data_IF_503470707581
#
_entry.id   IF_503470707581
#
_cell.length_a   1.000
_cell.length_b   1.000
_cell.length_c   1.000
_cell.angle_alpha   90.00
_cell.angle_beta   90.00
_cell.angle_gamma   90.00
#
_symmetry.space_group_name_H-M   'P 1'
#
loop_
_entity.id
_entity.type
_entity.pdbx_description
1 polymer ?
#
# COMPACT_ATOMS: atom_id res chain seq x y z
N UNK A 1 1.82 24.84 4.67
CA UNK A 1 2.81 24.45 4.07
C UNK A 1 3.23 25.52 3.25
N UNK A 2 4.39 25.28 2.15
CA UNK A 2 4.87 25.75 1.12
C UNK A 2 4.52 25.24 -0.17
N UNK A 3 4.12 25.79 -1.44
CA UNK A 3 3.90 25.08 -2.51
C UNK A 3 5.04 25.42 -3.67
N UNK A 4 5.61 24.94 -4.32
CA UNK A 4 5.94 25.26 -5.68
C UNK A 4 5.88 24.33 -6.77
N UNK A 5 5.33 25.10 -7.86
CA UNK A 5 4.95 24.16 -8.99
C UNK A 5 5.88 24.02 -9.88
N UNK A 6 5.81 22.70 -10.09
CA UNK A 6 6.87 22.17 -11.73
C UNK A 6 6.37 21.63 -12.87
N UNK A 7 7.00 21.62 -14.33
CA UNK A 7 6.30 20.96 -15.24
C UNK A 7 6.07 19.63 -14.66
N UNK A 8 4.74 19.34 -15.16
CA UNK A 8 4.40 17.68 -15.50
C UNK A 8 4.87 16.58 -15.66
N UNK A 9 5.59 15.89 -14.68
CA UNK A 9 6.01 14.48 -14.70
C UNK A 9 5.03 13.35 -14.95
N UNK A 10 5.12 12.42 -16.11
CA UNK A 10 3.90 11.58 -16.34
C UNK A 10 4.59 10.17 -15.14
N UNK A 11 6.00 10.05 -15.45
CA UNK A 11 6.20 8.63 -14.98
C UNK A 11 6.99 9.16 -12.93
N UNK A 12 6.22 9.15 -12.16
CA UNK A 12 6.90 9.34 -10.87
C UNK A 12 8.23 8.42 -10.39
N UNK A 13 8.46 7.10 -10.96
CA UNK A 13 9.29 6.35 -10.99
C UNK A 13 10.73 7.06 -11.32
N UNK A 14 10.64 7.88 -12.47
CA UNK A 14 12.00 8.43 -12.83
C UNK A 14 11.89 9.22 -12.06
N UNK A 15 11.13 10.41 -10.93
CA UNK A 15 11.47 11.54 -10.19
C UNK A 15 11.94 10.64 -8.69
N UNK A 16 11.37 9.96 -8.78
CA UNK A 16 11.59 9.16 -7.32
C UNK A 16 12.98 8.70 -7.66
N UNK A 17 14.26 8.41 -8.34
CA UNK A 17 15.43 7.91 -8.62
C UNK A 17 15.89 9.14 -7.77
N UNK A 18 15.83 10.51 -7.49
CA UNK A 18 16.66 11.38 -6.97
C UNK A 18 16.66 11.19 -5.39
N UNK A 19 15.86 10.51 -5.06
CA UNK A 19 15.69 10.13 -3.80
C UNK A 19 15.36 8.32 -3.16
N UNK A 20 15.79 7.85 -4.32
CA UNK A 20 15.11 6.20 -3.85
C UNK A 20 16.33 5.93 -2.86
N UNK A 21 17.36 6.22 -2.57
CA UNK A 21 18.93 5.56 -1.96
C UNK A 21 18.59 5.79 -0.99
N UNK A 22 17.55 7.03 -0.44
CA UNK A 22 17.66 7.62 1.24
C UNK A 22 17.18 6.37 2.10
N UNK A 23 17.47 6.74 2.86
CA UNK A 23 16.33 5.68 4.01
C UNK A 23 15.21 6.42 4.41
N UNK A 24 14.30 5.61 4.68
CA UNK A 24 13.02 6.04 4.80
C UNK A 24 12.30 6.69 3.51
N UNK A 25 12.67 6.29 2.32
CA UNK A 25 12.26 7.32 1.44
C UNK A 25 10.91 6.26 1.19
N UNK A 26 9.91 6.70 0.20
CA UNK A 26 8.50 6.57 0.25
C UNK A 26 8.21 6.85 -1.13
N UNK A 27 7.44 5.96 -1.95
CA UNK A 27 6.82 6.45 -3.57
C UNK A 27 5.37 5.64 -3.04
N UNK A 28 4.34 6.38 -3.23
CA UNK A 28 3.44 5.60 -3.55
C UNK A 28 2.75 6.11 -4.92
N UNK A 29 2.74 5.08 -5.47
CA UNK A 29 2.34 4.64 -7.14
C UNK A 29 1.39 4.04 -7.51
N UNK A 30 0.53 5.27 -8.18
CA UNK A 30 -1.03 4.86 -8.72
C UNK A 30 -0.57 3.75 -10.12
N UNK A 31 0.86 3.60 -10.23
CA UNK A 31 0.47 2.74 -11.55
C UNK A 31 -0.23 3.28 -12.47
N UNK A 32 -0.46 4.62 -13.17
CA UNK A 32 -0.99 5.28 -13.91
C UNK A 32 -1.52 3.90 -15.46
N UNK A 33 -2.73 3.59 -15.97
CA UNK A 33 -2.60 2.73 -16.94
C UNK A 33 -3.21 3.23 -17.89
N UNK A 34 -3.96 2.56 -18.97
CA UNK A 34 -4.91 3.34 -19.64
C UNK A 34 -6.98 2.73 -19.03
N UNK A 35 -6.40 1.53 -18.44
CA UNK A 35 -7.66 1.31 -17.76
C UNK A 35 -7.69 1.98 -16.18
N UNK A 36 -6.73 1.92 -15.46
CA UNK A 36 -7.21 2.70 -14.14
C UNK A 36 -6.23 4.06 -14.06
N UNK A 37 -6.89 5.01 -13.37
CA UNK A 37 -6.49 6.52 -13.40
C UNK A 37 -6.57 6.92 -12.17
N UNK A 38 -5.96 6.67 -11.51
CA UNK A 38 -5.44 7.42 -9.91
C UNK A 38 -4.70 8.54 -10.36
N UNK A 39 -5.78 10.00 -9.28
CA UNK A 39 -5.28 11.18 -9.11
C UNK A 39 -4.02 11.27 -9.07
N UNK A 40 -3.34 11.09 -8.29
CA UNK A 40 -1.83 11.02 -7.27
C UNK A 40 -1.39 10.36 -7.35
N UNK A 41 0.62 10.41 -7.46
CA UNK A 41 1.08 9.63 -7.12
C UNK A 41 1.86 10.68 -6.37
N UNK A 42 2.79 9.99 -4.88
CA UNK A 42 3.51 11.10 -3.94
C UNK A 42 4.70 10.36 -3.24
N UNK A 43 5.74 10.98 -3.45
CA UNK A 43 6.87 10.78 -2.95
C UNK A 43 7.44 11.50 -1.73
N UNK A 44 8.89 10.83 -0.56
CA UNK A 44 9.35 12.02 0.39
C UNK A 44 10.27 11.14 0.69
N UNK A 45 10.94 11.50 2.01
CA UNK A 45 12.13 10.53 2.28
C UNK A 45 12.61 11.77 3.36
N UNK A 46 13.44 11.27 4.15
CA UNK A 46 14.38 11.92 5.64
C UNK A 46 12.50 12.62 6.56
N UNK A 47 11.88 11.35 7.24
CA UNK A 47 11.29 11.88 8.14
C UNK A 47 11.87 12.58 9.24
N UNK A 48 11.25 13.58 9.57
CA UNK A 48 11.67 14.72 11.23
C UNK A 48 11.59 13.54 12.55
N UNK A 49 10.54 12.38 12.27
CA UNK A 49 10.03 11.45 12.90
C UNK A 49 10.25 10.07 12.70
N UNK A 50 10.86 9.13 13.19
CA UNK A 50 10.36 7.92 13.23
C UNK A 50 9.84 7.51 14.34
N UNK A 51 9.03 5.98 14.11
CA UNK A 51 8.26 5.54 14.97
C UNK A 51 7.94 4.50 14.54
N UNK A 52 8.01 3.22 14.86
CA UNK A 52 8.45 1.82 14.99
C UNK A 52 8.85 1.13 16.37
N UNK A 53 8.09 0.01 16.00
CA UNK A 53 8.61 -1.30 17.40
C UNK A 53 7.44 -2.17 17.06
N UNK A 54 7.48 -3.48 17.77
CA UNK A 54 6.73 -4.92 18.04
C UNK A 54 5.95 -4.68 19.36
N UNK A 55 4.24 -4.89 18.69
CA UNK A 55 3.55 -4.27 20.11
C UNK A 55 3.55 -3.44 20.91
N UNK A 56 3.83 -3.28 21.92
CA UNK A 56 3.64 -2.76 22.92
C UNK A 56 5.38 -1.59 22.92
N UNK A 57 6.39 -2.51 22.36
CA UNK A 57 7.80 -2.26 22.78
C UNK A 57 8.11 -1.28 21.22
N UNK A 58 8.03 0.35 21.37
CA UNK A 58 8.47 1.36 20.51
C UNK A 58 9.76 1.80 20.41
N UNK A 59 10.17 2.57 19.37
CA UNK A 59 11.45 3.43 19.12
C UNK A 59 10.83 4.52 18.61
N UNK A 60 11.29 5.68 19.63
CA UNK A 60 11.27 6.97 18.41
C UNK A 60 12.38 7.81 18.14
N UNK A 61 12.66 8.05 16.96
CA UNK A 61 13.87 8.66 16.92
C UNK A 61 13.87 9.93 15.90
N UNK A 62 14.31 10.41 16.14
CA UNK A 62 14.67 12.02 15.54
C UNK A 62 16.32 12.33 15.23
N UNK A 63 16.07 13.85 14.75
CA UNK A 63 18.18 14.09 14.37
C UNK A 63 18.85 13.74 15.74
N UNK A 64 18.47 13.94 16.94
CA UNK A 64 18.82 14.87 18.10
C UNK A 64 18.92 13.18 19.39
N UNK A 65 18.08 12.25 19.09
CA UNK A 65 17.38 11.45 20.24
C UNK A 65 17.25 10.17 19.68
N UNK A 66 17.59 8.98 19.93
CA UNK A 66 16.55 7.97 20.04
C UNK A 66 15.85 6.85 21.25
N UNK A 67 14.86 6.80 21.16
CA UNK A 67 14.44 6.74 22.68
C UNK A 67 13.36 5.56 22.51
N UNK A 68 13.69 4.46 23.58
CA UNK A 68 12.65 3.07 23.72
C UNK A 68 11.84 3.47 24.37
N UNK A 69 10.59 3.36 23.95
CA UNK A 69 9.20 3.67 24.89
C UNK A 69 8.12 2.43 25.14
N UNK A 70 7.72 2.44 26.36
CA UNK A 70 6.70 0.65 26.37
C UNK A 70 5.61 1.28 25.97
N UNK A 71 4.98 1.74 25.08
CA UNK A 71 4.00 2.42 24.63
C UNK A 71 3.91 1.33 23.31
N UNK A 72 2.29 1.57 22.91
CA UNK A 72 1.96 0.82 21.54
C UNK A 72 2.29 2.22 20.69
N UNK A 73 3.30 1.47 19.43
CA UNK A 73 3.33 2.05 18.34
C UNK A 73 2.33 3.66 17.67
N UNK A 74 0.82 2.76 17.69
CA UNK A 74 -0.05 3.67 16.92
C UNK A 74 -0.26 4.61 18.01
N UNK A 75 -0.54 4.35 19.06
CA UNK A 75 -0.58 5.41 20.20
C UNK A 75 0.48 6.59 20.29
N UNK A 76 1.84 6.12 20.07
CA UNK A 76 2.63 7.10 19.82
C UNK A 76 2.58 7.99 18.82
N UNK A 77 2.02 7.17 17.85
CA UNK A 77 2.15 8.22 15.93
C UNK A 77 0.67 9.23 16.47
N UNK A 78 -0.50 8.90 17.13
CA UNK A 78 -1.63 9.46 17.60
C UNK A 78 -0.63 10.58 18.50
N UNK A 79 -0.24 11.05 18.95
CA UNK A 79 -0.11 11.91 20.34
C UNK A 79 1.41 12.82 19.33
N UNK A 80 1.95 12.24 18.77
CA UNK A 80 3.27 12.96 17.32
C UNK A 80 2.23 14.01 16.23
N UNK A 81 0.96 13.14 15.95
CA UNK A 81 0.44 13.57 15.03
C UNK A 81 -0.70 14.71 15.04
N UNK A 82 -1.03 14.91 16.66
CA UNK A 82 -2.45 16.02 17.53
C UNK A 82 -2.47 17.25 16.40
N UNK A 83 -0.91 18.00 16.40
CA UNK A 83 -0.95 19.30 16.44
C UNK A 83 -0.16 19.36 15.33
N UNK A 84 -0.04 18.76 14.17
CA UNK A 84 1.49 18.98 13.30
C UNK A 84 0.93 18.80 11.84
N UNK A 85 -0.11 19.50 11.06
CA UNK A 85 -0.42 19.51 10.24
C UNK A 85 -2.29 20.13 9.59
N UNK A 86 -2.37 21.12 9.08
CA UNK A 86 -2.89 22.09 8.41
C UNK A 86 -3.39 20.92 7.10
N UNK A 87 -4.36 20.87 7.25
CA UNK A 87 -5.33 19.77 6.16
C UNK A 87 -5.43 20.90 4.87
N UNK A 88 -5.18 20.59 3.58
CA UNK A 88 -5.59 20.95 2.36
C UNK A 88 -5.91 20.27 1.67
N UNK A 89 -7.37 20.24 1.72
CA UNK A 89 -8.33 19.23 0.95
C UNK A 89 -8.25 19.09 -0.53
N UNK A 90 -7.39 19.76 -1.09
CA UNK A 90 -7.02 19.36 -2.83
C UNK A 90 -5.54 18.74 -2.98
N UNK A 91 -4.82 18.69 -2.04
CA UNK A 91 -3.72 17.28 -1.89
C UNK A 91 -3.97 16.54 -1.04
N UNK A 92 -3.50 15.09 -1.11
CA UNK A 92 -3.37 13.61 -0.99
C UNK A 92 -2.56 13.91 0.47
N UNK A 93 -1.85 14.43 0.58
CA UNK A 93 -0.48 14.62 1.48
C UNK A 93 -0.03 15.91 1.52
N UNK A 94 -0.87 16.68 3.21
CA UNK A 94 0.19 17.90 3.05
C UNK A 94 1.21 18.20 4.38
N UNK A 95 2.15 16.78 4.20
CA UNK A 95 2.89 16.38 5.79
C UNK A 95 2.09 15.07 6.69
N UNK A 96 2.90 14.43 7.41
CA UNK A 96 2.23 13.55 7.98
C UNK A 96 3.22 12.43 7.90
N UNK A 97 2.28 11.48 9.11
CA UNK A 97 2.71 10.19 8.83
C UNK A 97 2.71 9.30 7.94
N UNK A 98 3.85 8.46 6.97
CA UNK A 98 3.61 7.57 6.30
C UNK A 98 4.24 6.49 6.51
N UNK A 99 4.08 5.35 6.42
CA UNK A 99 4.34 3.64 7.10
C UNK A 99 4.03 2.84 6.96
N UNK A 100 3.95 1.61 7.39
CA UNK A 100 3.39 -0.08 7.34
C UNK A 100 3.09 -0.11 8.56
N UNK A 101 1.62 -0.94 8.72
CA UNK A 101 1.29 -1.86 9.42
C UNK A 101 1.64 -3.34 8.84
N UNK A 102 1.73 -4.07 9.69
CA UNK A 102 2.14 -5.67 9.73
C UNK A 102 0.53 -6.17 10.00
N UNK A 103 0.54 -7.18 9.33
CA UNK A 103 -0.58 -8.17 9.93
C UNK A 103 -0.74 -8.24 11.38
N UNK A 104 0.25 -8.74 11.93
CA UNK A 104 0.95 -9.47 13.04
C UNK A 104 0.62 -8.56 14.49
N UNK A 105 0.51 -6.91 13.74
CA UNK A 105 -0.06 -6.28 14.72
C UNK A 105 -1.01 -6.44 15.62
N UNK A 106 -1.77 -6.89 15.15
CA UNK A 106 -2.96 -7.05 15.43
C UNK A 106 -3.15 -7.95 16.59
N UNK A 107 -2.06 -9.16 16.38
CA UNK A 107 -2.19 -9.76 17.67
C UNK A 107 -1.56 -8.95 19.19
N UNK A 108 -1.52 -7.98 19.17
CA UNK A 108 -1.81 -6.75 20.28
C UNK A 108 -3.09 -6.54 20.77
N UNK A 109 -4.23 -6.56 19.70
CA UNK A 109 -5.40 -6.31 20.23
C UNK A 109 -6.46 -7.65 20.29
N UNK A 110 -5.91 -8.84 19.42
CA UNK A 110 -6.73 -9.71 19.62
C UNK A 110 -5.91 -10.69 20.59
N UNK A 111 -6.56 -11.67 21.37
CA UNK A 111 -5.58 -12.65 21.98
C UNK A 111 -5.10 -14.17 20.91
N UNK A 112 -4.32 -13.92 20.14
CA UNK A 112 -4.11 -14.57 19.35
C UNK A 112 -2.39 -15.42 19.83
N UNK A 113 -2.34 -16.60 19.79
CA UNK A 113 -1.36 -17.09 19.98
C UNK A 113 0.07 -16.47 18.45
N UNK A 114 0.47 -15.79 19.65
CA UNK A 114 2.07 -15.44 18.83
C UNK A 114 2.67 -16.22 18.03
N UNK A 115 3.01 -16.89 16.85
CA UNK A 115 4.35 -17.59 15.75
C UNK A 115 5.43 -17.04 16.50
N UNK A 116 6.59 -17.94 16.18
CA UNK A 116 8.27 -17.18 15.81
C UNK A 116 7.78 -16.87 14.68
N UNK A 117 8.42 -15.50 14.88
CA UNK A 117 8.18 -14.76 13.53
C UNK A 117 10.04 -14.77 12.95
N UNK A 118 10.34 -15.19 11.86
CA UNK A 118 11.09 -16.12 10.86
C UNK A 118 12.30 -14.14 10.61
N UNK A 119 11.55 -12.91 10.86
CA UNK A 119 11.94 -11.99 9.89
C UNK A 119 12.20 -10.66 11.51
N UNK A 120 13.15 -10.43 11.07
CA UNK A 120 13.55 -9.02 12.58
C UNK A 120 13.16 -7.71 12.11
N UNK A 121 12.08 -7.57 11.39
CA UNK A 121 11.30 -6.54 11.15
C UNK A 121 9.97 -5.24 11.81
N UNK A 122 10.57 -4.47 12.06
CA UNK A 122 9.24 -3.82 13.23
C UNK A 122 7.92 -4.52 12.51
N UNK A 123 6.48 -4.63 13.46
CA UNK A 123 5.10 -4.95 13.04
C UNK A 123 4.49 -3.52 12.50
N UNK A 124 5.69 -2.19 13.19
CA UNK A 124 5.30 -1.17 12.63
C UNK A 124 6.40 -0.32 12.47
N UNK A 125 5.99 0.80 11.38
CA UNK A 125 7.34 1.57 11.04
C UNK A 125 6.58 2.75 10.23
N UNK A 126 6.41 4.01 10.85
CA UNK A 126 5.91 5.28 10.20
C UNK A 126 7.34 6.34 10.06
N UNK A 127 7.49 6.98 9.08
CA UNK A 127 8.18 8.27 9.31
C UNK A 127 7.33 9.59 9.49
N UNK A 128 7.33 10.95 9.84
CA UNK A 128 6.85 11.54 10.36
C UNK A 128 7.07 12.70 9.18
N UNK A 129 6.86 13.17 8.22
CA UNK A 129 7.20 13.90 7.07
C UNK A 129 6.85 15.08 6.84
N UNK A 130 7.93 16.41 6.37
CA UNK A 130 7.73 17.62 6.34
C UNK A 130 7.54 18.48 4.91
N UNK A 131 7.96 16.98 4.05
CA UNK A 131 7.94 17.72 2.61
C UNK A 131 7.17 16.71 1.93
N UNK A 132 7.06 16.38 0.89
CA UNK A 132 5.97 15.81 -0.23
C UNK A 132 6.49 16.39 -1.74
N UNK A 133 6.44 15.38 -2.92
CA UNK A 133 6.18 16.18 -4.02
C UNK A 133 5.18 15.18 -4.61
N UNK A 134 4.60 15.55 -4.85
CA UNK A 134 2.63 15.31 -5.73
C UNK A 134 2.75 15.19 -7.16
N UNK A 135 2.38 14.11 -7.97
CA UNK A 135 2.28 14.26 -9.32
C UNK A 135 0.65 14.28 -8.91
N UNK A 136 -0.26 14.98 -9.60
CA UNK A 136 -1.69 15.30 -10.07
C UNK A 136 -1.81 14.83 -11.66
N UNK A 137 -1.96 14.31 -11.61
CA UNK A 137 -2.78 13.56 -13.63
C UNK A 137 -3.52 13.94 -13.80
N UNK A 138 -4.57 14.65 -12.84
CA UNK A 138 -6.00 15.36 -13.77
C UNK A 138 -5.70 16.37 -14.36
N UNK A 139 -4.76 17.59 -13.19
CA UNK A 139 -4.27 18.85 -13.73
C UNK A 139 -3.32 19.13 -14.80
N UNK A 140 -2.80 17.29 -14.57
CA UNK A 140 -1.42 17.46 -15.04
C UNK A 140 -0.24 18.45 -14.62
N UNK A 141 0.00 18.56 -13.24
CA UNK A 141 0.73 19.45 -11.93
C UNK A 141 1.37 18.18 -11.28
N UNK A 142 3.15 18.58 -11.46
CA UNK A 142 4.01 18.33 -9.93
C UNK A 142 4.12 19.58 -9.57
N UNK A 143 4.07 19.05 -7.83
CA UNK A 143 3.62 20.37 -6.82
C UNK A 143 4.42 19.59 -5.59
N UNK A 144 6.44 20.79 -5.32
CA UNK A 144 6.62 20.23 -4.22
C UNK A 144 6.23 20.88 -2.95
N UNK A 145 5.35 20.24 -1.94
CA UNK A 145 5.05 20.86 -0.90
C UNK A 145 6.03 20.55 0.32
N UNK A 146 6.18 21.64 1.62
CA UNK A 146 7.17 21.33 2.47
C UNK A 146 6.98 22.60 3.24
N UNK A 147 7.06 22.08 4.81
CA UNK A 147 7.33 22.76 5.86
C UNK A 147 8.10 24.05 6.09
N UNK A 148 9.91 23.69 5.56
CA UNK A 148 10.64 24.79 6.08
C UNK A 148 11.74 24.26 4.74
N UNK A 149 12.13 24.69 4.27
CA UNK A 149 13.17 24.71 2.83
C UNK A 149 14.48 24.86 3.64
N UNK A 150 14.57 23.42 3.69
CA UNK A 150 16.12 22.85 4.01
C UNK A 150 16.69 22.60 2.80
N UNK A 151 18.26 22.13 3.36
CA UNK A 151 19.20 21.97 2.30
C UNK A 151 18.69 21.17 1.11
N UNK A 152 18.14 20.13 1.92
CA UNK A 152 17.37 18.60 0.85
C UNK A 152 16.35 19.58 -0.31
N UNK A 153 15.34 20.13 0.17
CA UNK A 153 14.43 20.31 -0.15
C UNK A 153 14.92 21.02 -1.51
N UNK A 154 15.83 22.30 -1.17
CA UNK A 154 16.68 23.27 -1.84
C UNK A 154 17.28 22.47 -2.93
N UNK A 155 17.43 21.33 -2.60
CA UNK A 155 18.75 20.29 -3.91
C UNK A 155 17.42 19.88 -4.45
N UNK A 156 16.75 19.28 -3.80
CA UNK A 156 15.21 18.53 -5.32
C UNK A 156 15.01 19.43 -5.87
N UNK A 157 14.26 21.09 -5.47
CA UNK A 157 13.97 22.20 -6.83
C UNK A 157 15.10 21.86 -7.36
N UNK A 158 16.20 22.37 -7.16
CA UNK A 158 17.03 22.52 -8.29
C UNK A 158 17.48 21.57 -9.47
N UNK A 159 16.92 20.31 -8.81
CA UNK A 159 17.40 19.10 -9.50
C UNK A 159 15.64 18.74 -10.39
N UNK A 160 14.66 19.45 -9.60
CA UNK A 160 13.87 19.40 -10.62
C UNK A 160 13.46 20.29 -11.97
N UNK A 161 14.02 21.62 -11.56
CA UNK A 161 14.28 22.24 -12.32
C UNK A 161 14.81 21.94 -13.99
N UNK A 162 15.78 21.35 -13.41
CA UNK A 162 17.31 20.51 -14.57
C UNK A 162 16.99 19.31 -14.83
N UNK A 163 15.71 18.17 -14.50
CA UNK A 163 15.63 16.85 -14.45
C UNK A 163 15.57 17.09 -15.90
N UNK A 164 16.42 16.15 -16.34
CA UNK A 164 16.27 14.87 -17.89
C UNK A 164 16.09 13.48 -17.28
N UNK A 165 15.58 13.05 -17.74
CA UNK A 165 15.70 11.75 -17.70
C UNK A 165 16.79 10.77 -18.08
N UNK A 166 17.15 9.97 -16.82
CA UNK A 166 18.10 9.23 -16.52
C UNK A 166 17.86 7.54 -16.76
N UNK A 167 18.37 7.39 -18.32
CA UNK A 167 17.60 5.90 -18.68
C UNK A 167 18.87 4.92 -18.39
N UNK A 168 19.27 5.25 -16.64
CA UNK A 168 20.21 4.34 -16.10
C UNK A 168 19.72 2.93 -16.14
N UNK A 169 20.17 1.75 -16.76
CA UNK A 169 19.44 0.16 -16.35
C UNK A 169 20.07 0.43 -15.17
N UNK A 170 19.16 -0.55 -14.33
CA UNK A 170 19.12 -0.92 -12.88
C UNK A 170 19.59 -2.28 -12.89
N UNK A 171 20.33 -2.97 -12.85
CA UNK A 171 20.82 -4.35 -12.77
C UNK A 171 20.74 -4.62 -11.73
N UNK A 172 19.75 -6.23 -11.68
CA UNK A 172 19.40 -7.02 -10.69
C UNK A 172 19.75 -8.54 -11.51
N UNK A 173 19.95 -9.34 -10.93
CA UNK A 173 19.75 -11.28 -10.98
C UNK A 173 19.10 -11.72 -9.86
N UNK A 174 18.23 -13.06 -9.99
CA UNK A 174 17.96 -14.13 -9.44
C UNK A 174 18.98 -14.55 -8.99
N UNK A 175 19.54 -15.10 -8.02
CA UNK A 175 20.72 -15.89 -7.68
C UNK A 175 20.41 -17.66 -7.17
N UNK A 176 19.11 -17.69 -7.24
CA UNK A 176 18.49 -18.82 -6.73
C UNK A 176 17.36 -19.52 -6.69
N UNK A 177 17.19 -20.76 -6.85
CA UNK A 177 15.32 -20.85 -7.21
C UNK A 177 14.75 -20.52 -6.35
N UNK A 178 13.52 -20.22 -6.05
CA UNK A 178 12.48 -20.32 -5.22
C UNK A 178 12.24 -20.87 -4.39
N UNK A 179 12.23 -20.96 -3.02
CA UNK A 179 11.54 -21.48 -2.18
C UNK A 179 10.38 -21.91 -1.44
N UNK A 180 9.39 -22.36 -1.44
CA UNK A 180 8.46 -22.04 -0.44
C UNK A 180 8.69 -22.88 0.69
N UNK A 181 7.75 -22.34 2.11
CA UNK A 181 7.71 -21.71 3.64
C UNK A 181 6.65 -23.09 3.71
N UNK A 182 5.84 -23.81 2.62
CA UNK A 182 5.11 -25.00 2.81
C UNK A 182 5.57 -26.45 1.67
N UNK A 183 5.82 -27.54 2.14
CA UNK A 183 6.30 -28.43 0.72
C UNK A 183 4.14 -28.51 0.63
N UNK A 184 4.32 -29.28 -0.78
CA UNK A 184 3.56 -29.57 -1.55
C UNK A 184 2.14 -30.30 -0.38
N UNK A 185 2.70 -31.53 -0.34
CA UNK A 185 1.78 -32.75 0.93
C UNK A 185 1.42 -31.63 2.04
N UNK A 186 2.52 -30.82 2.97
CA UNK A 186 1.86 -30.46 3.84
C UNK A 186 0.64 -28.64 3.53
N UNK A 187 1.07 -28.56 2.26
CA UNK A 187 -0.43 -28.19 1.69
C UNK A 187 -1.53 -28.02 1.33
N UNK A 188 -1.03 -29.47 1.01
CA UNK A 188 -2.72 -30.53 1.03
C UNK A 188 -2.85 -30.88 1.99
N UNK A 189 -2.49 -30.87 3.29
CA UNK A 189 -3.01 -31.47 4.54
C UNK A 189 -3.62 -30.11 5.09
N UNK A 190 -2.99 -28.78 5.10
CA UNK A 190 -3.82 -27.61 5.86
C UNK A 190 -4.68 -27.43 4.82
N UNK A 191 -4.82 -27.45 3.89
CA UNK A 191 -5.80 -27.24 2.54
C UNK A 191 -7.27 -27.93 3.26
N UNK A 192 -6.94 -29.31 3.01
CA UNK A 192 -8.03 -30.21 3.64
C UNK A 192 -8.73 -30.14 4.26
N UNK A 193 -7.79 -29.70 5.94
CA UNK A 193 -8.19 -29.04 7.01
C UNK A 193 -9.08 -27.74 7.57
N UNK A 194 -8.77 -26.95 6.37
CA UNK A 194 -9.29 -25.37 5.99
C UNK A 194 -10.83 -25.92 5.62
N UNK A 195 -10.76 -27.13 4.71
CA UNK A 195 -12.39 -27.03 4.45
C UNK A 195 -13.13 -28.06 4.96
N UNK A 196 -12.67 -29.06 5.97
CA UNK A 196 -13.61 -29.60 7.63
C UNK A 196 -13.96 -28.50 7.81
N UNK A 197 -13.16 -27.34 8.41
CA UNK A 197 -13.51 -26.21 9.53
C UNK A 197 -14.73 -25.93 8.82
N UNK A 198 -14.53 -25.57 7.55
CA UNK A 198 -15.87 -24.93 6.87
C UNK A 198 -16.92 -25.81 6.49
N UNK A 199 -16.48 -27.04 6.38
CA UNK A 199 -18.00 -28.02 6.63
C UNK A 199 -18.74 -28.54 7.49
N UNK A 200 -17.86 -28.49 8.55
CA UNK A 200 -18.70 -28.53 10.30
C UNK A 200 -19.03 -27.03 10.44
N UNK A 201 -19.21 -26.02 10.10
CA UNK A 201 -19.38 -24.80 10.02
C UNK A 201 -19.10 -24.11 11.31
N UNK A 202 -17.35 -24.09 11.90
CA UNK A 202 -16.44 -23.29 12.56
C UNK A 202 -16.22 -22.10 12.01
N UNK A 203 -16.13 -21.86 10.32
CA UNK A 203 -15.86 -21.08 9.67
C UNK A 203 -16.27 -20.64 8.69
N UNK A 204 -16.43 -19.60 7.77
CA UNK A 204 -17.33 -19.05 6.43
C UNK A 204 -16.23 -19.24 5.42
N UNK A 205 -15.09 -18.61 5.69
CA UNK A 205 -13.86 -18.31 5.15
C UNK A 205 -12.28 -18.32 5.87
N UNK A 206 -11.40 -18.87 5.52
CA UNK A 206 -10.08 -18.77 6.04
C UNK A 206 -9.14 -18.10 4.38
N UNK A 207 -8.58 -17.45 5.05
CA UNK A 207 -7.31 -16.69 4.46
C UNK A 207 -6.10 -17.73 4.41
N UNK A 208 -5.90 -18.76 3.52
CA UNK A 208 -4.59 -19.81 3.34
C UNK A 208 -3.54 -18.68 2.67
N UNK A 209 -2.36 -18.40 3.48
CA UNK A 209 -1.62 -17.76 2.40
C UNK A 209 0.06 -18.13 2.51
N UNK A 210 0.91 -18.77 1.53
CA UNK A 210 2.14 -19.01 1.18
C UNK A 210 3.08 -18.04 1.31
N UNK A 211 4.28 -18.23 1.32
CA UNK A 211 5.43 -17.73 1.54
C UNK A 211 6.61 -18.33 0.58
N UNK A 212 7.23 -17.67 -0.45
CA UNK A 212 8.05 -17.91 -1.42
C UNK A 212 9.14 -16.92 -1.42
N UNK A 213 10.50 -17.51 -0.94
CA UNK A 213 11.37 -16.79 -1.10
C UNK A 213 12.96 -17.38 -1.78
N UNK A 214 13.69 -16.09 -2.37
CA UNK A 214 14.65 -16.29 -3.36
C UNK A 214 15.56 -15.67 -3.16
N UNK A 215 16.87 -16.22 -3.36
CA UNK A 215 18.30 -14.99 -3.45
C UNK A 215 18.50 -14.04 -4.36
N UNK A 216 18.53 -13.04 -4.38
CA UNK A 216 18.57 -11.97 -5.67
C UNK A 216 19.80 -10.89 -5.53
N UNK A 217 20.96 -10.37 -6.09
CA UNK A 217 21.97 -9.49 -6.30
C UNK A 217 21.07 -8.06 -7.17
N UNK A 218 21.57 -7.25 -6.77
CA UNK A 218 21.93 -5.57 -7.22
C UNK A 218 20.81 -4.97 -7.11
N UNK A 219 20.13 -4.43 -7.85
CA UNK A 219 19.13 -3.21 -7.25
C UNK A 219 17.82 -3.49 -6.61
N UNK A 220 17.60 -3.38 -5.16
CA UNK A 220 15.76 -3.68 -5.09
C UNK A 220 14.91 -2.41 -5.45
N UNK A 221 15.19 -1.15 -6.33
CA UNK A 221 14.95 -0.39 -6.73
C UNK A 221 14.68 -0.80 -8.18
N UNK A 222 15.42 -1.24 -9.12
CA UNK A 222 15.70 -1.87 -10.12
C UNK A 222 14.48 -3.33 -10.51
N UNK A 223 14.60 -3.94 -9.64
CA UNK A 223 13.22 -4.73 -9.27
C UNK A 223 11.88 -4.18 -9.11
N UNK A 224 11.80 -3.02 -8.54
CA UNK A 224 10.23 -2.43 -8.37
C UNK A 224 10.01 -1.99 -9.77
N UNK A 225 11.08 -1.25 -10.29
CA UNK A 225 10.60 -0.45 -12.03
C UNK A 225 10.02 -1.81 -12.40
N UNK A 226 10.63 -2.92 -12.65
CA UNK A 226 10.53 -3.98 -13.49
C UNK A 226 9.22 -4.14 -13.35
N UNK A 227 8.84 -4.80 -12.04
CA UNK A 227 7.24 -5.81 -11.31
C UNK A 227 6.40 -4.31 -11.36
N UNK A 228 6.67 -3.03 -11.41
CA UNK A 228 5.50 -1.99 -11.47
C UNK A 228 5.31 -1.89 -13.15
N UNK A 229 6.07 -1.76 -14.45
CA UNK A 229 5.68 -1.88 -15.74
C UNK A 229 4.78 -2.98 -15.68
N UNK A 230 5.49 -4.61 -15.11
CA UNK A 230 5.03 -5.52 -15.30
C UNK A 230 3.15 -5.85 -15.15
N UNK A 231 3.13 -5.79 -13.88
CA UNK A 231 2.21 -5.89 -12.76
C UNK A 231 1.58 -4.65 -12.04
N UNK A 232 1.88 -3.80 -12.19
CA UNK A 232 1.45 -2.25 -11.44
C UNK A 232 -0.15 -2.56 -11.42
N UNK A 233 -0.05 -1.98 -9.67
CA UNK A 233 -1.60 -2.15 -9.59
C UNK A 233 -2.06 -0.69 -8.71
N UNK A 234 -2.96 -0.21 -8.59
CA UNK A 234 -3.78 1.34 -8.07
C UNK A 234 -3.06 1.47 -6.61
N UNK A 235 -2.65 0.41 -6.45
CA UNK A 235 -1.97 1.12 -4.56
C UNK A 235 -0.55 0.49 -4.60
N UNK A 236 0.01 0.48 -5.32
CA UNK A 236 1.54 0.43 -5.62
C UNK A 236 2.24 1.00 -4.47
N UNK A 237 3.33 0.49 -3.56
CA UNK A 237 4.53 1.13 -3.02
C UNK A 237 5.81 0.75 -3.08
N UNK A 238 6.89 1.54 -3.07
CA UNK A 238 7.98 1.25 -2.55
C UNK A 238 8.20 1.85 -1.60
N UNK A 239 9.15 0.95 -0.16
CA UNK A 239 9.28 2.08 1.05
C UNK A 239 10.67 1.12 1.35
N UNK A 240 11.67 2.42 1.20
CA UNK A 240 13.25 1.67 1.60
C UNK A 240 13.32 2.13 3.07
N UNK A 241 13.35 1.24 3.95
CA UNK A 241 13.66 1.13 4.91
C UNK A 241 14.92 0.61 5.48
N UNK A 242 15.75 1.04 6.33
CA UNK A 242 17.52 0.28 6.74
C UNK A 242 17.19 -1.01 7.17
N UNK A 243 16.17 -1.30 7.50
CA UNK A 243 16.00 -2.83 7.50
C UNK A 243 15.05 -4.05 6.62
N UNK A 244 14.22 -3.08 5.68
CA UNK A 244 13.43 -3.94 4.75
C UNK A 244 13.42 -2.90 3.82
N UNK A 245 13.45 -3.78 2.24
CA UNK A 245 12.58 -2.96 1.51
C UNK A 245 11.50 -3.42 0.96
N UNK A 246 10.22 -2.73 0.72
CA UNK A 246 9.17 -3.06 1.06
C UNK A 246 8.46 -2.40 -0.49
N UNK A 247 8.07 -3.41 -1.52
CA UNK A 247 7.43 -3.49 -2.26
C UNK A 247 6.52 -4.15 -2.21
N UNK A 248 5.11 -2.96 -2.54
CA UNK A 248 3.77 -3.85 -2.89
C UNK A 248 2.99 -3.19 -4.18
N UNK A 249 2.42 -4.29 -4.70
CA UNK A 249 1.21 -4.07 -6.02
C UNK A 249 0.12 -4.27 -5.56
N UNK A 250 -0.61 -4.05 -4.91
CA UNK A 250 -1.97 -4.17 -3.93
C UNK A 250 -3.24 -3.27 -5.47
N UNK A 251 -3.86 -4.15 -5.69
CA UNK A 251 -5.10 -3.78 -6.08
C UNK A 251 -6.05 -3.36 -5.22
N UNK A 252 -5.89 -3.51 -4.05
CA UNK A 252 -7.23 -3.02 -2.84
C UNK A 252 -6.94 -2.10 -2.00
N UNK A 253 -7.83 -1.21 -2.30
CA UNK A 253 -7.75 -0.07 -0.66
C UNK A 253 -8.82 -0.72 0.27
N UNK A 254 -7.65 -0.64 1.40
CA UNK A 254 -8.27 -1.06 2.93
C UNK A 254 -9.30 -0.10 3.35
N UNK A 255 -8.81 1.21 3.65
CA UNK A 255 -9.55 2.60 3.94
C UNK A 255 -8.98 3.75 3.20
N UNK A 256 -10.28 4.74 3.34
CA UNK A 256 -9.76 5.61 2.76
C UNK A 256 -10.68 6.69 3.53
N UNK A 257 -10.22 7.26 4.40
CA UNK A 257 -10.82 8.52 5.25
C UNK A 257 -10.44 10.00 4.82
N UNK A 258 -11.85 10.84 4.81
CA UNK A 258 -11.32 12.18 4.41
C UNK A 258 -12.32 13.02 4.70
N UNK A 259 -12.46 14.10 5.82
CA UNK A 259 -12.49 14.32 7.40
C UNK A 259 -14.21 12.93 7.77
N UNK A 260 -14.54 13.58 7.60
CA UNK A 260 -15.81 12.56 8.49
C UNK A 260 -16.51 11.72 7.52
N UNK A 261 -15.81 11.33 6.52
CA UNK A 261 -16.01 10.35 5.18
C UNK A 261 -15.27 9.29 4.69
N UNK A 262 -15.57 8.06 5.15
CA UNK A 262 -14.99 6.93 5.34
C UNK A 262 -15.25 5.42 4.33
N UNK A 263 -14.68 5.82 3.49
CA UNK A 263 -14.86 4.33 1.84
C UNK A 263 -14.11 3.26 2.26
N UNK A 264 -14.22 1.83 1.99
CA UNK A 264 -13.85 0.67 1.36
C UNK A 264 -14.17 -0.07 0.10
N UNK A 265 -13.24 -0.55 -0.14
CA UNK A 265 -13.52 -1.28 -1.60
C UNK A 265 -13.37 -2.72 -1.66
N UNK A 266 -13.80 -3.65 -1.26
CA UNK A 266 -13.43 -5.08 -1.21
C UNK A 266 -13.53 -5.65 -2.60
N UNK A 267 -12.27 -6.59 -2.51
CA UNK A 267 -12.73 -7.15 -3.84
C UNK A 267 -12.91 -8.54 -4.04
N UNK A 268 -13.40 -9.05 -4.40
CA UNK A 268 -13.58 -10.71 -4.70
C UNK A 268 -14.25 -11.34 -5.99
N UNK A 269 -13.53 -11.61 -6.37
CA UNK A 269 -13.76 -12.34 -8.25
C UNK A 269 -12.74 -11.35 -9.01
N UNK A 270 -12.20 -12.48 -10.03
CA UNK A 270 -11.22 -12.26 -10.35
C UNK A 270 -10.91 -12.68 -11.94
N UNK A 271 -11.40 -11.71 -13.27
CA UNK A 271 -10.88 -12.37 -14.72
C UNK A 271 -10.18 -11.65 -15.21
N UNK A 272 -9.22 -12.43 -16.09
CA UNK A 272 -8.45 -12.00 -16.56
C UNK A 272 -8.54 -11.00 -17.91
N UNK A 273 -7.92 -9.97 -17.90
CA UNK A 273 -8.35 -8.94 -19.93
C UNK A 273 -7.78 -9.73 -20.64
N UNK A 274 -8.18 -10.01 -22.21
CA UNK A 274 -8.31 -10.10 -22.96
C UNK A 274 -8.51 -9.10 -23.70
N UNK A 275 -6.80 -9.62 -24.95
CA UNK A 275 -6.55 -8.99 -26.19
C UNK A 275 -7.93 -8.83 -26.80
N UNK A 276 -8.63 -9.79 -27.38
CA UNK A 276 -9.31 -9.96 -27.97
C UNK A 276 -11.20 -9.46 -27.70
N UNK A 277 -11.83 -8.91 -27.95
CA UNK A 277 -12.94 -8.03 -27.15
C UNK A 277 -14.29 -8.78 -26.62
N UNK A 278 -14.61 -9.86 -27.86
CA UNK A 278 -15.30 -10.90 -26.99
C UNK A 278 -15.37 -11.85 -26.24
N UNK A 279 -14.09 -12.09 -26.63
CA UNK A 279 -13.09 -13.28 -24.95
C UNK A 279 -13.48 -11.98 -23.80
N UNK A 280 -12.70 -10.68 -23.73
CA UNK A 280 -12.70 -9.92 -23.23
C UNK A 280 -14.39 -9.80 -22.71
N UNK A 281 -15.46 -9.57 -23.22
CA UNK A 281 -16.80 -9.47 -22.98
C UNK A 281 -17.26 -10.65 -22.25
N UNK A 282 -16.87 -11.66 -22.39
CA UNK A 282 -16.87 -12.95 -22.09
C UNK A 282 -16.94 -13.46 -20.56
N UNK A 283 -15.40 -12.82 -20.42
CA UNK A 283 -14.63 -12.69 -19.24
C UNK A 283 -15.58 -11.49 -17.65
N UNK A 284 -15.94 -10.70 -18.22
CA UNK A 284 -16.64 -9.57 -18.00
C UNK A 284 -17.99 -10.36 -17.59
N UNK A 285 -18.43 -11.08 -18.31
CA UNK A 285 -20.48 -11.46 -18.52
C UNK A 285 -19.99 -13.13 -17.09
N UNK A 286 -19.14 -13.48 -17.34
CA UNK A 286 -18.73 -14.28 -16.64
C UNK A 286 -18.66 -14.23 -14.84
N UNK A 287 -18.27 -12.89 -15.08
CA UNK A 287 -17.76 -12.61 -13.52
C UNK A 287 -19.21 -12.00 -12.75
N UNK A 288 -19.39 -11.24 -13.69
CA UNK A 288 -20.95 -10.47 -13.28
C UNK A 288 -22.10 -11.48 -12.95
N UNK A 289 -21.94 -12.47 -13.69
CA UNK A 289 -23.34 -13.77 -13.80
C UNK A 289 -22.63 -14.67 -12.45
N UNK A 290 -21.77 -14.61 -12.27
CA UNK A 290 -21.10 -16.05 -10.55
C UNK A 290 -21.79 -15.72 -9.61
N UNK A 291 -22.61 -16.57 -8.94
CA UNK A 291 -23.49 -16.78 -7.75
C UNK A 291 -22.46 -16.56 -6.92
N UNK A 292 -21.08 -17.40 -6.74
CA UNK A 292 -20.24 -17.41 -6.05
C UNK A 292 -19.67 -16.47 -5.40
N UNK A 293 -18.93 -16.01 -6.80
CA UNK A 293 -18.21 -14.21 -6.62
C UNK A 293 -18.78 -13.37 -5.96
N UNK A 294 -20.50 -13.38 -6.13
CA UNK A 294 -21.51 -12.16 -5.53
C UNK A 294 -21.63 -12.94 -4.27
N UNK A 295 -21.68 -14.45 -3.69
CA UNK A 295 -21.74 -14.45 -2.90
C UNK A 295 -20.69 -13.92 -1.30
N UNK A 296 -19.69 -14.55 -1.89
CA UNK A 296 -18.02 -13.84 -1.19
C UNK A 296 -18.14 -12.58 -1.05
N UNK A 297 -18.19 -11.22 -2.16
CA UNK A 297 -18.42 -10.42 -2.41
C UNK A 297 -19.61 -9.73 -0.92
N UNK A 298 -20.50 -10.13 -1.23
CA UNK A 298 -21.78 -9.99 -0.18
C UNK A 298 -21.25 -9.76 1.35
N UNK A 299 -20.84 -11.27 1.45
CA UNK A 299 -20.22 -11.70 2.91
C UNK A 299 -19.25 -10.93 3.34
N UNK A 300 -18.25 -10.26 2.46
CA UNK A 300 -17.33 -9.49 2.84
C UNK A 300 -18.08 -8.23 3.00
N UNK A 301 -18.77 -7.39 2.15
CA UNK A 301 -19.67 -5.73 2.83
C UNK A 301 -20.63 -6.22 3.71
N UNK A 302 -21.02 -7.16 3.68
CA UNK A 302 -21.77 -7.29 5.64
C UNK A 302 -20.87 -7.25 6.51
N UNK A 303 -19.72 -7.77 6.49
CA UNK A 303 -19.02 -7.90 7.35
C UNK A 303 -17.80 -5.84 7.94
N UNK A 304 -18.11 -5.97 6.91
CA UNK A 304 -17.15 -4.14 6.50
C UNK A 304 -18.11 -3.27 6.53
N UNK A 305 -19.49 -3.59 6.54
CA UNK A 305 -21.08 -2.65 6.79
C UNK A 305 -20.67 -2.70 8.67
N UNK A 306 -20.67 -4.28 8.96
CA UNK A 306 -20.45 -4.30 10.93
C UNK A 306 -19.35 -3.37 11.33
N UNK A 307 -18.17 -3.68 10.70
CA UNK A 307 -17.06 -2.92 11.75
C UNK A 307 -17.11 -1.35 11.45
N UNK A 308 -17.74 -0.98 10.12
CA UNK A 308 -18.26 0.57 9.91
C UNK A 308 -19.26 0.69 10.92
N UNK A 309 -20.11 0.09 11.28
CA UNK A 309 -21.81 0.47 12.19
C UNK A 309 -20.39 0.04 13.57
N UNK A 310 -19.93 -0.05 13.69
CA UNK A 310 -19.31 0.26 15.33
C UNK A 310 -18.58 1.93 15.42
N UNK A 311 -18.21 2.19 14.25
CA UNK A 311 -17.17 3.48 14.42
C UNK A 311 -17.82 4.67 13.61
N UNK A 312 -18.94 4.67 12.89
CA UNK A 312 -19.35 5.74 12.24
C UNK A 312 -21.27 6.14 12.78
N UNK A 313 -21.03 7.14 12.44
CA UNK A 313 -22.67 7.30 13.16
C UNK A 313 -23.66 6.20 12.15
N UNK A 314 -25.23 6.20 13.53
CA UNK A 314 -25.96 5.25 13.14
C UNK A 314 -26.67 5.58 12.12
N UNK A 315 -27.53 4.58 11.23
CA UNK A 315 -27.69 5.02 10.12
C UNK A 315 -26.82 5.71 8.83
N UNK A 316 -26.02 5.84 9.23
CA UNK A 316 -24.85 6.30 7.68
C UNK A 316 -23.80 5.29 7.07
N UNK A 317 -24.24 4.27 6.90
CA UNK A 317 -23.49 3.17 6.46
C UNK A 317 -23.92 2.56 5.35
N UNK A 318 -23.39 3.12 4.15
CA UNK A 318 -24.08 2.86 2.88
C UNK A 318 -23.38 1.56 2.33
N UNK A 319 -24.15 1.20 1.39
CA UNK A 319 -23.50 0.50 0.19
C UNK A 319 -23.83 1.28 -1.24
N UNK A 320 -22.65 1.49 -1.96
CA UNK A 320 -22.64 3.04 -2.78
C UNK A 320 -22.78 2.34 -4.24
N UNK A 321 -21.85 1.31 -4.25
CA UNK A 321 -21.55 0.62 -5.51
C UNK A 321 -21.92 -1.05 -5.18
N UNK A 322 -22.57 -1.90 -5.83
CA UNK A 322 -22.77 -3.48 -5.59
C UNK A 322 -22.07 -4.24 -6.65
N UNK A 323 -21.46 -4.84 -6.57
CA UNK A 323 -20.70 -6.01 -7.40
C UNK A 323 -20.67 -5.23 -9.25
N UNK A 324 -19.61 -4.00 -8.89
CA UNK A 324 -19.15 -3.25 -9.98
C UNK A 324 -17.65 -4.11 -10.45
N UNK A 325 -17.94 -4.26 -12.08
CA UNK A 325 -16.60 -4.71 -12.41
C UNK A 325 -15.75 -3.41 -12.44
N UNK A 326 -14.64 -3.24 -12.01
CA UNK A 326 -13.41 -2.60 -12.30
C UNK A 326 -12.34 -3.26 -13.37
N UNK A 327 -11.60 -2.69 -14.39
CA UNK A 327 -10.81 -2.74 -15.31
C UNK A 327 -9.52 -2.41 -14.80
N UNK A 328 -8.45 -3.18 -14.27
CA UNK A 328 -7.30 -3.37 -14.33
C UNK A 328 -6.57 -3.37 -15.46
N UNK A 329 -5.05 -3.20 -15.24
CA UNK A 329 -4.26 -3.42 -16.97
C UNK A 329 -4.60 -5.13 -17.54
N UNK A 330 -4.35 -6.09 -16.16
CA UNK A 330 -4.41 -7.66 -16.62
C UNK A 330 -5.59 -8.01 -16.19
N UNK A 331 -6.23 -7.85 -15.04
CA UNK A 331 -7.55 -8.02 -14.53
C UNK A 331 -8.77 -7.35 -14.64
N UNK A 332 -10.21 -8.06 -14.58
CA UNK A 332 -11.65 -7.44 -14.26
C UNK A 332 -11.55 -7.96 -12.80
N UNK A 333 -11.95 -7.46 -11.96
CA UNK A 333 -12.20 -7.46 -10.47
C UNK A 333 -14.05 -6.89 -9.74
N UNK A 334 -14.68 -8.16 -9.31
CA UNK A 334 -15.92 -7.70 -9.00
C UNK A 334 -15.71 -7.01 -7.45
N UNK A 335 -16.18 -5.80 -7.77
CA UNK A 335 -15.89 -4.54 -6.49
C UNK A 335 -17.42 -4.07 -6.15
N UNK A 336 -17.06 -4.28 -4.46
CA UNK A 336 -17.95 -3.44 -4.11
C UNK A 336 -17.66 -1.79 -3.00
N UNK A 337 -18.51 -1.15 -2.88
CA UNK A 337 -18.23 0.34 -2.31
C UNK A 337 -19.05 0.45 -1.35
#
# INVERSE_FOLDING_TARGET
>A
MNKVKFKYFENPREIFSLIENRDWSVLLDSNQNKFSRQRFDMMTSDPTIKIYGRGEKSVVEDDKSKKHIQLDPISLLHEYMKDSFNQDDSLPFTGGAVGFLSYDQGNLYECIDQKKDDFDIPYIAFGIYDWALIINHDVKETILIYKKNTELVQKIKNQLESFEEDNTAYHFEINSNYKSNLSYEEYVEKFNKIKSYILEGDCYQINFSQRFSLNYGGSCWGIYKTLSESYGAPYSAYLNYPFAKIMCFSPERFINQNGKEVETKPIKGTRPVSLDEKENSQMINELKGSDKEQAENLMIVDLLRNDFGKNCDFGSVEVVDLFKIETFANVHHLVST
#
